data_IF_055460248567
#
_entry.id   IF_055460248567
#
_cell.length_a   1.000
_cell.length_b   1.000
_cell.length_c   1.000
_cell.angle_alpha   90.00
_cell.angle_beta   90.00
_cell.angle_gamma   90.00
#
_symmetry.space_group_name_H-M   'P 1'
#
loop_
_entity.id
_entity.type
_entity.pdbx_description
1 polymer ?
#
# COMPACT_ATOMS: atom_id res chain seq x y z
N UNK A 1 -13.08 -0.05 -14.50
CA UNK A 1 -12.55 -1.34 -13.20
C UNK A 1 -11.93 -2.45 -14.66
N UNK A 2 -12.49 -2.40 -15.63
CA UNK A 2 -11.85 -3.21 -16.73
C UNK A 2 -10.47 -3.64 -16.64
N UNK A 3 -9.52 -2.51 -17.04
CA UNK A 3 -8.11 -2.55 -16.47
C UNK A 3 -8.16 -3.44 -14.92
N UNK A 4 -8.40 -3.29 -13.98
CA UNK A 4 -8.11 -3.82 -12.94
C UNK A 4 -8.33 -5.43 -13.29
N UNK A 5 -9.52 -5.81 -13.47
CA UNK A 5 -10.00 -7.05 -13.84
C UNK A 5 -8.79 -7.79 -14.78
N UNK A 6 -8.44 -7.03 -15.81
CA UNK A 6 -7.15 -7.49 -16.58
C UNK A 6 -6.07 -8.11 -16.11
N UNK A 7 -5.64 -7.63 -14.61
CA UNK A 7 -4.81 -8.05 -14.08
C UNK A 7 -4.94 -8.59 -12.73
N UNK A 8 -6.20 -8.46 -12.44
CA UNK A 8 -7.01 -9.62 -11.49
C UNK A 8 -7.84 -10.34 -11.45
N UNK A 9 -8.06 -11.23 -12.78
CA UNK A 9 -9.01 -11.73 -13.25
C UNK A 9 -9.70 -12.47 -12.00
N UNK A 10 -9.14 -13.28 -11.15
CA UNK A 10 -10.19 -13.91 -9.77
C UNK A 10 -10.33 -13.32 -8.49
N UNK A 11 -10.76 -11.99 -8.72
CA UNK A 11 -11.57 -10.87 -7.86
C UNK A 11 -13.19 -11.57 -7.26
N UNK A 12 -12.81 -11.36 -6.24
CA UNK A 12 -14.73 -12.22 -6.09
C UNK A 12 -15.76 -10.84 -6.42
N UNK A 13 -17.20 -10.76 -6.59
CA UNK A 13 -17.80 -9.97 -6.88
C UNK A 13 -18.10 -9.02 -6.14
N UNK A 14 -17.66 -9.16 -4.90
CA UNK A 14 -17.63 -8.43 -3.24
C UNK A 14 -16.54 -7.55 -3.78
N UNK A 15 -15.46 -8.22 -3.96
CA UNK A 15 -14.01 -7.51 -4.18
C UNK A 15 -14.13 -6.55 -5.47
N UNK A 16 -14.78 -7.01 -6.62
CA UNK A 16 -15.56 -5.83 -7.70
C UNK A 16 -16.04 -4.83 -7.22
N UNK A 17 -17.10 -5.45 -6.82
CA UNK A 17 -17.94 -4.11 -6.03
C UNK A 17 -17.72 -3.31 -4.66
N UNK A 18 -16.59 -3.83 -4.11
CA UNK A 18 -15.65 -2.65 -2.97
C UNK A 18 -14.64 -1.94 -4.03
N UNK A 19 -13.88 -2.47 -5.09
CA UNK A 19 -13.28 -1.55 -5.86
C UNK A 19 -13.50 -0.25 -6.17
N UNK A 20 -15.23 -0.48 -7.24
CA UNK A 20 -16.00 -0.49 -7.93
C UNK A 20 -16.39 1.47 -7.23
N UNK A 21 -17.31 0.61 -5.66
CA UNK A 21 -17.27 1.30 -4.98
C UNK A 21 -16.20 2.49 -3.96
N UNK A 22 -15.41 2.22 -4.30
CA UNK A 22 -14.02 3.16 -3.46
C UNK A 22 -13.84 4.19 -4.41
N UNK A 23 -13.79 4.20 -6.00
CA UNK A 23 -13.48 4.91 -7.24
C UNK A 23 -14.75 6.12 -6.96
N UNK A 24 -16.29 6.26 -6.61
CA UNK A 24 -17.13 6.91 -6.17
C UNK A 24 -16.70 7.85 -4.57
N UNK A 25 -15.93 6.89 -3.83
CA UNK A 25 -15.91 7.53 -2.47
C UNK A 25 -14.93 8.33 -2.43
N UNK A 26 -13.54 8.15 -3.33
CA UNK A 26 -12.52 9.03 -3.21
C UNK A 26 -12.61 9.98 -3.79
N UNK A 27 -13.79 10.08 -4.98
CA UNK A 27 -14.75 11.49 -5.83
C UNK A 27 -15.07 12.20 -4.42
N UNK A 28 -16.26 11.76 -3.74
CA UNK A 28 -16.44 12.50 -2.72
C UNK A 28 -15.70 13.04 -1.94
N UNK A 29 -14.94 12.18 -1.17
CA UNK A 29 -14.04 12.63 -0.08
C UNK A 29 -13.14 13.49 -0.72
N UNK A 30 -12.27 13.53 -1.58
CA UNK A 30 -11.55 14.32 -2.36
C UNK A 30 -12.35 15.71 -2.57
N UNK A 31 -13.57 16.08 -2.90
CA UNK A 31 -13.60 17.14 -3.18
C UNK A 31 -13.78 18.08 -2.03
N UNK A 32 -14.03 17.39 -0.71
CA UNK A 32 -13.81 17.67 0.52
C UNK A 32 -12.59 18.07 1.46
N UNK A 33 -11.36 16.67 1.40
CA UNK A 33 -10.10 16.71 1.74
C UNK A 33 -9.13 16.71 0.61
N UNK A 34 -8.54 16.85 0.08
CA UNK A 34 -7.72 16.61 -0.92
C UNK A 34 -6.45 15.47 -0.58
N UNK A 35 -6.70 14.31 -1.01
CA UNK A 35 -5.66 13.33 -0.12
C UNK A 35 -5.55 12.58 -1.71
N UNK A 36 -5.89 13.31 -3.02
CA UNK A 36 -5.16 12.81 -4.12
C UNK A 36 -4.99 14.21 -5.06
N UNK A 37 -4.31 14.24 -5.63
CA UNK A 37 -4.65 15.91 -6.42
C UNK A 37 -5.69 15.55 -7.58
N UNK A 38 -6.32 16.61 -7.80
CA UNK A 38 -7.26 16.73 -8.82
C UNK A 38 -7.14 15.96 -10.23
N UNK A 39 -5.80 16.50 -10.87
CA UNK A 39 -5.29 15.55 -11.88
C UNK A 39 -5.27 13.87 -12.14
N UNK A 40 -5.16 13.42 -10.51
CA UNK A 40 -4.87 11.94 -10.42
C UNK A 40 -5.98 11.54 -10.09
N UNK A 41 -6.86 11.99 -10.14
CA UNK A 41 -8.50 11.63 -9.99
C UNK A 41 -9.02 11.09 -11.01
N UNK A 42 -8.61 10.82 -12.24
CA UNK A 42 -8.78 10.87 -13.45
C UNK A 42 -8.81 9.46 -13.71
N UNK A 43 -7.07 9.18 -13.34
CA UNK A 43 -6.61 8.09 -13.17
C UNK A 43 -6.70 7.44 -12.44
N UNK A 44 -7.60 7.20 -11.26
CA UNK A 44 -8.13 6.64 -9.95
C UNK A 44 -7.47 5.24 -9.93
N UNK A 45 -7.80 4.63 -10.75
CA UNK A 45 -8.00 3.15 -10.81
C UNK A 45 -6.63 2.82 -11.64
N UNK A 46 -5.93 3.23 -12.43
CA UNK A 46 -4.42 3.32 -12.91
C UNK A 46 -3.16 3.59 -11.77
N UNK A 47 -3.07 4.92 -11.09
CA UNK A 47 -2.37 5.69 -10.42
C UNK A 47 -2.48 4.83 -9.20
N UNK A 48 -3.53 4.78 -8.58
CA UNK A 48 -3.81 4.58 -7.12
C UNK A 48 -4.43 3.10 -6.91
N UNK A 49 -5.13 2.18 -7.71
CA UNK A 49 -5.77 1.37 -6.89
C UNK A 49 -4.59 0.23 -7.40
N UNK A 50 -4.44 0.18 -9.13
CA UNK A 50 -3.98 -0.63 -9.77
C UNK A 50 -2.08 -0.65 -9.15
N UNK A 51 -1.69 0.28 -9.20
CA UNK A 51 -0.70 0.81 -8.68
C UNK A 51 -0.38 0.01 -7.32
N UNK A 52 -0.70 0.16 -6.05
CA UNK A 52 -1.28 -0.33 -5.07
C UNK A 52 -0.84 -1.65 -4.54
N UNK A 53 -1.96 -2.18 -5.94
CA UNK A 53 -1.64 -3.44 -6.17
C UNK A 53 -0.81 -4.61 -7.11
N UNK A 54 0.54 -3.66 -7.40
CA UNK A 54 1.73 -3.78 -7.64
C UNK A 54 2.27 -4.75 -6.55
N UNK A 55 2.16 -4.49 -5.14
CA UNK A 55 3.19 -5.57 -4.62
C UNK A 55 2.27 -6.65 -4.34
N UNK A 56 1.14 -6.46 -4.45
CA UNK A 56 0.77 -8.06 -4.93
C UNK A 56 0.60 -9.23 -5.41
N UNK A 57 1.22 -8.51 -6.72
CA UNK A 57 2.01 -9.02 -7.89
C UNK A 57 3.48 -9.42 -8.21
N UNK A 58 4.12 -9.34 -6.71
CA UNK A 58 5.32 -9.56 -6.40
C UNK A 58 5.41 -9.93 -5.38
N UNK A 59 4.71 -9.78 -4.33
CA UNK A 59 4.97 -10.28 -3.26
C UNK A 59 3.20 -10.57 -2.66
N UNK A 60 3.01 -11.80 -2.86
CA UNK A 60 1.37 -12.57 -2.33
C UNK A 60 1.49 -12.70 -0.91
N UNK A 61 0.63 -11.88 0.25
CA UNK A 61 0.38 -11.77 1.46
C UNK A 61 -0.79 -13.76 1.92
N UNK A 62 -0.28 -14.33 3.17
CA UNK A 62 -0.70 -15.32 3.27
C UNK A 62 -1.68 -15.12 4.38
N UNK A 63 -2.63 -16.00 4.33
CA UNK A 63 -3.76 -15.71 5.49
C UNK A 63 -3.28 -15.43 6.86
N UNK A 64 -3.89 -14.71 7.60
CA UNK A 64 -3.72 -14.47 9.13
C UNK A 64 -1.84 -13.43 9.13
N UNK A 65 -2.05 -12.55 8.72
CA UNK A 65 -0.55 -11.82 8.35
C UNK A 65 -0.44 -10.85 8.67
N UNK A 66 -0.18 -9.79 9.73
CA UNK A 66 -0.33 -8.19 9.75
C UNK A 66 0.51 -7.63 8.92
N UNK A 67 0.25 -6.39 8.70
CA UNK A 67 0.75 -5.46 7.72
C UNK A 67 0.31 -4.27 8.28
N UNK A 68 0.73 -3.44 8.21
CA UNK A 68 1.68 -1.78 8.34
C UNK A 68 1.70 -1.10 7.15
N UNK A 69 0.73 -0.18 7.30
CA UNK A 69 0.93 0.65 5.59
C UNK A 69 1.09 1.83 6.36
N UNK A 70 2.66 2.58 6.75
CA UNK A 70 3.04 3.59 6.79
C UNK A 70 3.04 5.18 6.31
N UNK A 71 2.72 5.94 6.65
CA UNK A 71 2.38 7.06 5.59
C UNK A 71 1.01 6.62 4.47
N UNK A 72 0.14 6.29 5.30
CA UNK A 72 -1.02 6.05 4.12
C UNK A 72 -1.67 6.82 3.67
N UNK A 73 -1.35 8.36 3.95
CA UNK A 73 -2.22 9.18 3.34
C UNK A 73 -3.98 8.82 3.11
N UNK A 74 -4.10 8.92 2.06
CA UNK A 74 -6.09 8.53 1.47
C UNK A 74 -5.71 7.14 2.06
N UNK A 75 -5.08 6.32 2.57
CA UNK A 75 -5.05 4.74 2.69
C UNK A 75 -4.65 3.61 1.24
N UNK A 76 -3.38 4.57 0.37
CA UNK A 76 -2.53 3.56 0.00
C UNK A 76 -1.56 3.45 0.07
N UNK A 77 -0.69 2.36 0.06
CA UNK A 77 -1.43 0.74 -0.54
C UNK A 77 -2.32 0.44 0.33
N UNK A 78 -2.80 0.82 1.32
CA UNK A 78 -3.40 -0.15 2.58
C UNK A 78 -4.85 -0.63 1.59
N UNK A 79 -5.50 0.31 1.46
CA UNK A 79 -6.94 -0.24 1.33
C UNK A 79 -7.26 -0.85 0.43
N UNK A 80 -6.57 -0.29 -0.58
CA UNK A 80 -6.88 -1.64 -2.53
C UNK A 80 -6.07 -2.93 -1.97
N UNK A 81 -5.07 -3.09 -0.51
CA UNK A 81 -4.47 -4.72 -0.58
C UNK A 81 -5.19 -5.11 0.50
N UNK A 82 -5.85 -4.25 1.22
CA UNK A 82 -7.28 -4.61 2.34
C UNK A 82 -8.73 -5.71 2.07
N UNK A 83 -8.92 -4.90 0.34
CA UNK A 83 -9.79 -5.80 0.19
C UNK A 83 -9.49 -6.75 -1.00
N UNK A 84 -7.87 -6.87 -1.29
CA UNK A 84 -7.83 -8.20 -2.02
C UNK A 84 -7.65 -8.91 -1.18
N UNK A 85 -7.24 -8.56 0.08
CA UNK A 85 -6.33 -9.55 1.12
C UNK A 85 -7.24 -9.56 2.08
N UNK A 86 -9.24 -9.94 2.25
CA UNK A 86 -9.88 -10.15 3.29
C UNK A 86 -9.46 -10.74 4.97
N UNK A 87 -8.72 -11.38 4.38
CA UNK A 87 -7.61 -12.43 6.03
C UNK A 87 -6.42 -12.16 6.28
N UNK A 88 -5.93 -11.05 5.25
CA UNK A 88 -4.95 -10.19 6.22
C UNK A 88 -5.26 -9.06 7.36
N UNK A 89 -4.36 -8.98 7.79
CA UNK A 89 -4.72 -7.41 8.69
C UNK A 89 -3.98 -6.50 8.92
N UNK A 90 -4.93 -5.20 8.01
CA UNK A 90 -4.22 -3.83 7.95
C UNK A 90 -3.81 -3.04 8.61
N UNK A 91 -3.08 -2.74 9.41
CA UNK A 91 -2.65 -1.21 10.47
C UNK A 91 -2.36 0.22 9.43
N UNK A 92 -3.50 0.94 8.89
CA UNK A 92 -2.96 2.02 8.03
C UNK A 92 -2.61 3.00 9.37
N UNK A 93 -1.39 3.66 9.38
CA UNK A 93 -0.78 5.38 9.91
C UNK A 93 -0.30 6.66 9.01
N UNK A 94 -0.94 7.19 9.70
CA UNK A 94 -0.29 8.59 8.61
C UNK A 94 -0.29 9.98 10.10
N UNK A 95 0.35 10.84 9.79
CA UNK A 95 0.32 11.69 11.06
C UNK A 95 -0.80 12.73 10.82
N UNK A 96 -1.30 13.40 9.96
CA UNK A 96 -2.61 13.83 9.81
C UNK A 96 -3.81 13.59 9.57
N UNK A 97 -4.19 13.80 10.50
CA UNK A 97 -5.68 12.85 11.52
C UNK A 97 -6.47 13.27 10.30
N UNK A 98 -6.87 14.57 9.09
CA UNK A 98 -7.28 14.53 8.57
C UNK A 98 -7.49 13.63 7.31
N UNK A 99 -6.36 12.95 7.13
CA UNK A 99 -6.32 11.84 6.13
C UNK A 99 -6.89 10.71 6.78
N UNK A 100 -6.53 10.49 7.87
CA UNK A 100 -7.09 9.38 8.93
C UNK A 100 -7.92 9.42 8.69
N UNK A 101 -9.27 9.97 9.10
CA UNK A 101 -10.56 10.29 8.99
C UNK A 101 -10.97 10.22 7.67
N UNK A 102 -10.28 10.17 6.30
CA UNK A 102 -10.53 10.02 5.06
C UNK A 102 -10.72 8.59 5.30
N UNK A 103 -9.87 7.64 5.64
CA UNK A 103 -9.48 6.26 5.44
C UNK A 103 -10.51 5.60 6.12
N UNK A 104 -10.78 6.09 7.41
CA UNK A 104 -11.73 5.79 8.77
C UNK A 104 -13.16 4.90 7.76
N UNK A 105 -13.78 6.20 7.15
CA UNK A 105 -14.86 6.59 6.58
C UNK A 105 -14.94 5.57 5.08
N UNK A 106 -13.76 5.80 4.73
CA UNK A 106 -13.72 5.11 3.24
C UNK A 106 -13.77 3.33 3.64
N UNK A 107 -13.03 2.68 4.95
CA UNK A 107 -12.75 1.41 5.18
C UNK A 107 -14.35 1.37 5.69
N UNK A 108 -15.03 1.96 6.65
CA UNK A 108 -16.24 1.35 7.08
C UNK A 108 -17.32 1.58 6.00
N UNK A 109 -17.27 2.50 4.95
CA UNK A 109 -18.39 2.26 3.74
C UNK A 109 -18.26 0.95 2.71
N UNK A 110 -16.66 0.82 2.49
CA UNK A 110 -16.53 -0.13 1.59
C UNK A 110 -16.87 -2.25 2.92
N UNK A 111 -17.22 -1.72 3.99
CA UNK A 111 -17.18 -2.43 5.04
C UNK A 111 -15.82 -3.68 5.31
N UNK A 112 -14.86 -3.17 4.98
CA UNK A 112 -13.66 -3.67 5.66
C UNK A 112 -13.26 -4.36 6.92
N UNK A 113 -13.51 -5.18 7.45
CA UNK A 113 -13.05 -5.52 9.13
C UNK A 113 -11.78 -6.06 9.74
N UNK A 114 -11.34 -5.90 8.37
CA UNK A 114 -9.55 -6.41 8.31
C UNK A 114 -8.52 -4.98 7.94
N UNK A 115 -8.88 -3.83 8.34
CA UNK A 115 -8.54 -2.38 8.68
C UNK A 115 -8.67 -1.92 9.74
N UNK A 116 -7.76 -1.87 10.50
CA UNK A 116 -7.62 -0.74 11.45
C UNK A 116 -6.79 0.35 11.38
N UNK A 117 -7.43 1.78 11.54
CA UNK A 117 -6.34 2.43 11.21
C UNK A 117 -6.01 3.80 12.47
N UNK A 118 -5.02 4.60 12.80
CA UNK A 118 -4.54 5.40 13.73
C UNK A 118 -3.77 6.62 13.21
N UNK A 119 -4.14 7.96 13.64
CA UNK A 119 -3.33 9.09 14.09
C UNK A 119 -1.86 9.40 14.30
N UNK A 120 -0.76 9.01 14.07
CA UNK A 120 0.51 8.35 14.47
C UNK A 120 1.61 8.73 14.21
N UNK A 121 2.78 9.52 14.39
CA UNK A 121 3.78 9.47 13.87
C UNK A 121 4.32 7.53 14.35
N UNK A 122 5.14 7.06 13.06
CA UNK A 122 5.86 6.15 12.97
C UNK A 122 6.40 5.57 14.39
N UNK A 123 7.49 7.12 14.42
CA UNK A 123 8.36 6.78 15.97
C UNK A 123 7.60 6.58 16.88
N UNK A 124 6.57 6.74 17.27
CA UNK A 124 5.88 6.81 19.15
C UNK A 124 4.84 4.99 18.65
N UNK A 125 5.13 4.73 17.71
CA UNK A 125 4.17 3.44 17.46
C UNK A 125 5.12 2.04 17.95
N UNK A 126 4.00 1.31 18.59
CA UNK A 126 4.69 0.10 19.02
C UNK A 126 3.61 -1.25 18.11
N UNK A 127 4.30 -2.15 18.55
CA UNK A 127 3.93 -3.43 18.04
C UNK A 127 4.88 -4.38 17.21
N UNK A 128 4.45 -4.86 16.47
CA UNK A 128 5.07 -6.37 15.64
C UNK A 128 4.02 -6.61 14.61
N UNK A 129 4.63 -6.29 13.22
CA UNK A 129 4.19 -6.23 11.70
C UNK A 129 4.89 -7.68 11.39
N UNK A 130 4.80 -8.28 10.53
CA UNK A 130 5.02 -9.21 9.17
C UNK A 130 5.42 -8.41 8.40
N UNK A 131 5.16 -8.01 7.59
CA UNK A 131 5.24 -6.47 6.52
C UNK A 131 5.25 -5.15 7.14
N UNK A 132 5.92 -3.94 6.54
CA UNK A 132 5.40 -3.16 6.26
C UNK A 132 5.24 -2.42 4.88
N UNK A 133 4.10 -2.05 4.56
CA UNK A 133 4.05 -1.22 3.22
C UNK A 133 4.11 -0.04 3.08
N UNK A 134 4.98 0.85 1.86
CA UNK A 134 4.26 2.31 2.02
C UNK A 134 4.69 2.52 0.53
N UNK A 135 4.41 3.90 0.22
CA UNK A 135 4.42 4.85 -0.95
C UNK A 135 4.50 6.01 -0.65
N UNK A 136 5.82 6.98 -1.66
CA UNK A 136 6.19 7.99 -1.73
C UNK A 136 6.19 8.77 -0.06
N UNK A 137 7.18 7.81 0.96
CA UNK A 137 7.50 8.95 2.04
C UNK A 137 8.37 9.89 2.69
N UNK A 138 9.21 8.83 2.54
CA UNK A 138 10.69 9.52 2.61
C UNK A 138 12.12 8.77 1.42
N UNK A 139 13.70 8.68 2.05
CA UNK A 139 14.55 7.97 1.39
C UNK A 139 14.24 6.51 2.19
N UNK A 140 15.25 5.61 1.66
CA UNK A 140 15.00 4.12 1.96
C UNK A 140 15.80 4.12 3.50
N UNK A 141 16.62 4.81 3.53
CA UNK A 141 17.12 4.81 4.33
C UNK A 141 16.49 5.83 6.04
N UNK A 142 15.92 6.80 5.45
CA UNK A 142 15.34 7.14 6.97
C UNK A 142 14.15 6.47 7.04
N UNK A 143 13.39 5.76 6.05
CA UNK A 143 12.46 4.54 6.41
C UNK A 143 13.03 3.55 6.91
N UNK A 144 13.44 3.16 6.53
CA UNK A 144 14.23 2.17 7.21
C UNK A 144 14.39 1.95 9.24
N UNK A 145 15.21 3.20 9.48
CA UNK A 145 15.34 3.84 10.62
C UNK A 145 14.42 3.96 11.37
N UNK A 146 13.32 4.46 10.46
CA UNK A 146 11.93 4.58 11.22
C UNK A 146 11.28 3.42 11.68
N UNK A 147 11.24 2.51 10.63
CA UNK A 147 10.31 1.72 10.69
C UNK A 147 10.74 0.43 11.17
N UNK A 148 12.00 0.05 11.13
CA UNK A 148 12.56 -1.56 11.55
C UNK A 148 12.69 -1.95 12.83
N UNK A 149 12.14 -1.18 13.91
CA UNK A 149 11.66 -1.52 15.15
C UNK A 149 10.50 -2.51 15.04
N UNK A 150 9.43 -2.13 14.06
CA UNK A 150 7.96 -2.95 13.86
C UNK A 150 8.41 -4.19 13.30
N UNK A 151 9.02 -4.12 12.50
CA UNK A 151 9.02 -5.85 12.12
C UNK A 151 9.91 -6.88 12.79
N UNK A 152 8.50 -7.55 13.07
CA UNK A 152 9.02 -9.21 13.84
C UNK A 152 10.24 -9.80 13.27
N UNK A 153 11.02 -10.31 14.67
CA UNK A 153 12.32 -11.19 13.84
C UNK A 153 11.59 -11.81 13.67
N UNK A 154 12.69 -12.19 12.72
CA UNK A 154 13.08 -13.76 12.14
C UNK A 154 13.83 -14.58 12.67
N UNK A 155 12.51 -15.59 12.75
CA UNK A 155 12.89 -17.10 14.22
C UNK A 155 13.20 -17.81 13.34
N UNK A 156 12.93 -18.33 11.95
CA UNK A 156 13.11 -19.20 11.50
C UNK A 156 13.53 -19.11 9.69
N UNK A 157 14.71 -19.87 9.36
CA UNK A 157 14.76 -19.75 8.18
C UNK A 157 14.03 -20.20 7.20
N UNK A 158 13.00 -19.33 6.54
CA UNK A 158 12.01 -19.03 5.12
C UNK A 158 10.91 -18.69 5.95
N UNK A 159 10.97 -17.86 6.90
CA UNK A 159 10.36 -16.61 7.42
C UNK A 159 10.21 -15.60 6.42
N UNK A 160 9.26 -15.26 5.39
CA UNK A 160 9.77 -14.19 4.32
C UNK A 160 8.78 -12.69 5.29
N UNK A 161 9.61 -11.38 5.75
CA UNK A 161 9.03 -10.45 6.32
C UNK A 161 9.83 -9.39 6.11
N UNK A 162 9.59 -8.51 6.38
CA UNK A 162 10.40 -6.91 5.45
C UNK A 162 9.47 -5.95 4.99
N UNK A 163 10.05 -5.20 4.31
CA UNK A 163 9.75 -3.93 3.80
C UNK A 163 9.27 -4.13 2.71
N UNK A 164 7.87 -3.69 2.00
CA UNK A 164 7.51 -3.43 0.59
C UNK A 164 7.27 -2.12 -0.02
N UNK A 165 8.37 -1.48 -0.19
CA UNK A 165 7.75 -0.33 -0.86
C UNK A 165 7.77 0.31 -2.44
N UNK A 166 6.54 1.00 -2.24
CA UNK A 166 6.45 1.30 -3.90
C UNK A 166 7.08 2.64 -3.82
N UNK A 167 8.02 2.60 -4.96
CA UNK A 167 8.89 3.38 -5.39
C UNK A 167 9.15 3.94 -6.55
N UNK A 168 9.28 4.86 -7.01
CA UNK A 168 10.24 5.63 -8.86
C UNK A 168 11.25 5.83 -9.10
N UNK A 169 11.45 6.17 -10.71
CA UNK A 169 12.95 6.39 -11.28
C UNK A 169 13.97 5.53 -10.95
N UNK A 170 15.39 6.41 -10.76
CA UNK A 170 16.73 6.18 -10.55
C UNK A 170 16.25 5.89 -9.20
N UNK A 171 17.28 4.28 -8.07
CA UNK A 171 16.98 4.17 -7.05
C UNK A 171 18.53 3.84 -6.76
N UNK A 172 19.67 3.85 -7.90
CA UNK A 172 20.54 3.25 -7.67
C UNK A 172 21.34 3.89 -6.55
N UNK A 173 21.63 5.29 -6.53
CA UNK A 173 22.32 6.10 -5.29
C UNK A 173 21.35 5.43 -3.57
N UNK A 174 20.07 5.72 -3.82
CA UNK A 174 19.11 5.56 -2.60
C UNK A 174 19.63 3.86 -1.72
N UNK A 175 19.57 2.98 -3.07
CA UNK A 175 19.96 1.88 -2.49
C UNK A 175 21.45 1.39 -2.24
N UNK A 176 21.91 2.25 -2.43
CA UNK A 176 23.78 1.71 -2.56
C UNK A 176 24.13 1.50 -0.79
N UNK A 177 23.16 1.40 -0.14
CA UNK A 177 23.43 1.48 1.68
C UNK A 177 22.35 0.08 1.88
N UNK A 178 21.88 -0.46 1.11
CA UNK A 178 20.72 -1.73 1.06
C UNK A 178 20.93 -2.85 0.79
N UNK A 179 22.59 -3.35 -0.15
CA UNK A 179 23.04 -4.68 -1.01
C UNK A 179 21.69 -5.54 -1.24
N UNK A 180 20.87 -5.91 0.57
CA UNK A 180 19.81 -7.05 0.42
C UNK A 180 18.49 -6.71 0.51
N UNK A 181 18.72 -5.58 -0.60
CA UNK A 181 17.43 -4.98 -1.09
C UNK A 181 16.88 -5.38 -2.92
N UNK A 182 15.86 -5.96 -3.00
CA UNK A 182 15.11 -6.56 -4.36
C UNK A 182 14.34 -5.38 -4.63
N UNK A 183 14.87 -5.02 -6.24
CA UNK A 183 14.56 -4.00 -6.79
C UNK A 183 13.41 -4.39 -8.00
N UNK A 184 11.85 -4.60 -8.05
CA UNK A 184 10.60 -5.71 -9.35
C UNK A 184 10.49 -4.13 -9.89
N UNK A 185 10.68 -4.05 -11.31
CA UNK A 185 10.23 -3.39 -12.48
C UNK A 185 8.52 -3.52 -12.63
N UNK A 186 7.85 -3.07 -11.86
CA UNK A 186 6.48 -2.52 -12.70
C UNK A 186 5.72 -2.73 -14.06
N UNK A 187 6.65 -2.25 -14.55
CA UNK A 187 6.35 -2.52 -15.81
C UNK A 187 7.06 -4.28 -16.64
N UNK A 188 7.09 -5.52 -15.63
CA UNK A 188 7.30 -6.09 -16.14
C UNK A 188 5.86 -7.25 -15.72
N UNK A 189 5.33 -6.17 -15.12
CA UNK A 189 3.98 -7.30 -14.23
C UNK A 189 2.44 -6.23 -15.19
N UNK A 190 2.89 -5.33 -15.37
CA UNK A 190 2.02 -4.10 -15.76
C UNK A 190 2.30 -3.69 -17.13
N UNK A 191 1.54 -3.70 -18.48
CA UNK A 191 1.48 -3.05 -19.47
C UNK A 191 1.83 -1.58 -19.64
N UNK A 192 0.89 -0.30 -19.06
CA UNK A 192 1.18 0.63 -18.67
C UNK A 192 1.96 1.18 -18.65
N UNK A 193 2.07 2.72 -19.85
CA UNK A 193 3.33 3.39 -19.72
C UNK A 193 3.87 3.76 -18.29
N UNK A 194 2.71 4.79 -17.80
CA UNK A 194 2.93 4.96 -16.23
C UNK A 194 3.79 4.11 -15.33
N UNK A 195 3.80 2.65 -15.43
CA UNK A 195 4.17 2.00 -14.90
C UNK A 195 6.12 1.24 -15.54
N UNK A 196 6.92 2.19 -16.10
CA UNK A 196 7.31 2.67 -16.58
C UNK A 196 8.73 2.73 -15.76
N UNK A 197 8.55 3.19 -15.17
CA UNK A 197 9.58 3.96 -13.82
C UNK A 197 8.72 3.63 -12.44
N UNK A 198 7.77 2.86 -12.36
CA UNK A 198 7.44 2.31 -11.14
C UNK A 198 7.72 1.15 -10.52
N UNK A 199 8.32 0.84 -9.39
CA UNK A 199 9.14 -0.15 -8.73
C UNK A 199 8.26 -0.62 -7.64
N UNK A 200 8.30 -2.10 -6.94
CA UNK A 200 8.52 -2.55 -5.60
C UNK A 200 10.01 -2.72 -5.15
N UNK A 201 10.27 -2.20 -4.20
CA UNK A 201 11.38 -2.54 -3.52
C UNK A 201 11.07 -3.33 -2.29
N UNK A 202 11.94 -4.43 -2.10
CA UNK A 202 11.45 -5.27 -1.59
C UNK A 202 13.20 -6.09 -0.21
N UNK A 203 13.07 -5.38 0.89
CA UNK A 203 13.72 -5.44 1.94
C UNK A 203 13.44 -6.36 3.29
#
# INVERSE_FOLDING_TARGET
MELLLKYFPTLTPTQVAQYTQAVSLYEEWNARINVISRKDMEHFVLHHLLHSLGIAKIHPFSVGLKVLDVGTGGGFPGIPLAILYPEVSFHLVDSIGKKIKVVQEVATALGLTNVTSEQARVETLEGQYDYIVSRAVTQMADFYKLTKHLLKPVTNKGDKRGILYLKGGDLTEELAAFPSATVYNLSEVFEEDFFETKKVVVL
#
